data_IF_982185165629
#
_entry.id   IF_982185165629
#
_cell.length_a   1.000
_cell.length_b   1.000
_cell.length_c   1.000
_cell.angle_alpha   90.00
_cell.angle_beta   90.00
_cell.angle_gamma   90.00
#
_symmetry.space_group_name_H-M   'P 1'
#
loop_
_entity.id
_entity.type
_entity.pdbx_description
1 polymer ?
#
# COMPACT_ATOMS: atom_id res chain seq x y z
N UNK A 1 -8.93 20.35 -13.41
CA UNK A 1 -8.72 21.12 -11.39
C UNK A 1 -8.25 20.14 -11.15
N UNK A 2 -8.90 18.71 -10.89
CA UNK A 2 -8.37 17.96 -10.03
C UNK A 2 -6.74 17.27 -10.90
N UNK A 3 -7.14 17.27 -12.24
CA UNK A 3 -5.48 16.79 -12.89
C UNK A 3 -4.05 17.59 -12.71
N UNK A 4 -4.46 18.85 -12.31
CA UNK A 4 -3.19 19.11 -11.16
C UNK A 4 -2.57 18.99 -9.52
N UNK A 5 -3.82 18.58 -9.31
CA UNK A 5 -3.64 17.85 -7.91
C UNK A 5 -2.70 16.60 -7.98
N UNK A 6 -4.05 15.98 -8.70
CA UNK A 6 -3.16 14.11 -8.69
C UNK A 6 -1.45 14.70 -9.26
N UNK A 7 -1.35 14.99 -10.32
CA UNK A 7 0.09 15.44 -11.11
C UNK A 7 1.05 16.00 -9.72
N UNK A 8 1.10 16.89 -9.20
CA UNK A 8 1.43 17.37 -8.16
C UNK A 8 1.67 16.37 -7.08
N UNK A 9 0.66 15.59 -6.43
CA UNK A 9 0.72 14.01 -5.24
C UNK A 9 1.94 12.82 -5.77
N UNK A 10 1.78 12.88 -6.89
CA UNK A 10 2.66 12.00 -7.66
C UNK A 10 4.27 12.53 -7.70
N UNK A 11 4.29 13.73 -8.73
CA UNK A 11 5.43 14.28 -8.18
C UNK A 11 6.22 14.43 -6.94
N UNK A 12 5.40 14.73 -6.16
CA UNK A 12 5.22 15.16 -4.88
C UNK A 12 5.95 14.18 -3.87
N UNK A 13 5.27 12.97 -4.84
CA UNK A 13 6.04 11.54 -4.03
C UNK A 13 7.22 11.34 -4.18
N UNK A 14 7.71 11.20 -5.51
CA UNK A 14 8.85 10.79 -6.05
C UNK A 14 9.53 11.52 -5.91
N UNK A 15 9.71 13.02 -5.73
CA UNK A 15 10.13 13.92 -5.18
C UNK A 15 11.06 13.63 -4.04
N UNK A 16 10.44 13.18 -3.02
CA UNK A 16 10.12 13.05 -1.86
C UNK A 16 11.36 12.16 -1.28
N UNK A 17 11.24 10.60 -2.41
CA UNK A 17 12.36 9.76 -1.95
C UNK A 17 13.46 10.04 -2.53
N UNK A 18 13.41 10.72 -4.08
CA UNK A 18 14.73 10.59 -4.61
C UNK A 18 16.56 10.78 -3.92
N UNK A 19 15.60 11.74 -2.63
CA UNK A 19 17.05 12.20 -1.93
C UNK A 19 16.76 11.68 -0.31
N UNK A 20 16.32 10.64 -0.33
CA UNK A 20 16.01 9.81 1.04
C UNK A 20 17.36 8.92 1.30
N UNK A 21 18.28 9.04 1.64
CA UNK A 21 19.25 7.95 2.59
C UNK A 21 18.95 7.45 3.59
N UNK A 22 18.77 5.98 3.38
CA UNK A 22 18.35 5.43 5.00
C UNK A 22 17.73 3.79 4.31
N UNK A 23 17.50 3.25 5.20
CA UNK A 23 17.00 1.69 4.76
C UNK A 23 15.24 1.68 4.53
N UNK A 24 14.70 1.54 3.76
CA UNK A 24 13.43 1.37 3.30
C UNK A 24 12.79 0.28 4.04
N UNK A 25 11.98 0.38 5.18
CA UNK A 25 10.44 -0.09 5.29
C UNK A 25 8.90 0.19 5.20
N UNK A 26 8.65 -1.09 4.34
CA UNK A 26 7.36 -0.66 3.40
C UNK A 26 6.47 -1.78 4.09
N UNK A 27 5.37 -1.12 4.64
CA UNK A 27 4.29 -2.12 5.31
C UNK A 27 3.75 -2.79 4.28
N UNK A 28 4.06 -4.22 4.44
CA UNK A 28 3.29 -4.87 2.84
C UNK A 28 1.79 -5.50 2.74
N UNK A 29 1.16 -5.08 4.23
CA UNK A 29 -0.32 -5.72 4.02
C UNK A 29 -0.87 -3.94 3.89
N UNK A 30 -2.51 -4.03 3.09
CA UNK A 30 -3.30 -3.50 2.82
C UNK A 30 -4.10 -2.95 4.63
N UNK A 31 -3.19 -1.75 4.95
CA UNK A 31 -3.63 -0.96 6.26
C UNK A 31 -4.51 0.00 5.94
N UNK A 32 -5.88 0.53 6.21
CA UNK A 32 -6.44 1.93 5.78
C UNK A 32 -5.63 2.63 6.22
N UNK A 33 -5.77 4.24 5.88
CA UNK A 33 -4.84 5.26 6.72
C UNK A 33 -5.26 5.94 8.10
N UNK A 34 -6.69 5.74 8.55
CA UNK A 34 -7.11 6.02 9.40
C UNK A 34 -6.97 4.89 10.47
N UNK A 35 -6.92 3.80 10.31
CA UNK A 35 -5.92 2.64 11.09
C UNK A 35 -4.35 2.74 11.60
N UNK A 36 -3.87 3.25 10.50
CA UNK A 36 -2.58 3.35 10.93
C UNK A 36 -2.41 4.79 11.42
N UNK A 37 -3.48 5.87 11.47
CA UNK A 37 -3.23 6.98 12.30
C UNK A 37 -3.82 6.96 13.87
N UNK A 38 -4.43 5.93 13.76
CA UNK A 38 -5.20 5.49 15.12
C UNK A 38 -4.05 4.64 16.15
N UNK A 39 -3.31 3.84 15.30
CA UNK A 39 -2.23 2.90 15.84
C UNK A 39 -1.55 4.09 16.47
N UNK A 40 -1.04 4.71 15.64
CA UNK A 40 0.60 5.13 16.06
C UNK A 40 0.31 6.32 16.74
N UNK A 41 -0.90 7.58 16.88
CA UNK A 41 -1.75 7.96 18.12
C UNK A 41 -1.75 7.30 19.47
N UNK A 42 -1.71 5.90 19.67
CA UNK A 42 -1.89 4.70 20.31
C UNK A 42 -0.70 5.04 21.12
N UNK A 43 0.23 4.59 20.32
CA UNK A 43 1.41 3.55 20.55
C UNK A 43 2.27 4.96 20.80
N UNK A 44 2.22 6.15 20.37
CA UNK A 44 2.65 7.93 21.01
C UNK A 44 2.27 7.63 22.29
N UNK A 45 1.12 7.66 22.46
CA UNK A 45 0.39 7.78 24.12
C UNK A 45 0.75 7.13 25.02
N UNK A 46 1.38 5.62 24.67
CA UNK A 46 1.90 4.34 25.44
C UNK A 46 3.28 4.95 25.85
N UNK A 47 4.16 5.14 24.80
CA UNK A 47 5.79 5.70 24.73
C UNK A 47 5.59 7.19 26.14
N UNK A 48 4.52 7.78 25.94
CA UNK A 48 4.62 9.18 26.90
C UNK A 48 4.12 8.25 28.39
N UNK A 49 3.48 7.18 28.42
CA UNK A 49 3.02 6.96 29.53
C UNK A 49 4.24 5.77 30.54
N UNK A 50 4.51 4.90 29.51
CA UNK A 50 5.53 4.31 29.94
C UNK A 50 6.58 4.19 31.04
N UNK A 51 6.63 5.81 31.05
CA UNK A 51 7.79 6.20 32.19
C UNK A 51 9.25 5.69 32.12
N UNK A 52 9.72 5.24 31.20
CA UNK A 52 11.30 4.62 30.69
C UNK A 52 11.93 3.62 31.02
N UNK A 53 10.80 2.43 31.48
CA UNK A 53 11.45 0.99 32.29
C UNK A 53 11.39 0.19 30.37
N UNK A 54 12.19 0.33 29.90
CA UNK A 54 12.82 -0.61 28.54
C UNK A 54 14.13 -0.62 28.08
N UNK A 55 14.20 -1.54 28.02
CA UNK A 55 13.49 -2.79 26.92
C UNK A 55 12.79 -3.49 28.85
N UNK A 56 11.69 -4.02 27.98
CA UNK A 56 11.11 -4.88 28.79
C UNK A 56 11.77 -6.05 29.06
N UNK A 57 11.12 -6.93 30.24
CA UNK A 57 11.69 -8.03 30.27
C UNK A 57 11.38 -9.02 29.21
N UNK A 58 11.79 -10.83 29.02
CA UNK A 58 11.73 -11.22 28.67
C UNK A 58 10.16 -11.64 28.93
N UNK A 59 10.06 -12.21 30.69
CA UNK A 59 8.68 -12.89 31.08
C UNK A 59 7.53 -11.99 30.80
N UNK A 60 7.55 -10.78 30.90
CA UNK A 60 7.24 -9.69 30.82
C UNK A 60 6.30 -9.63 29.27
N UNK A 61 6.83 -10.12 28.35
CA UNK A 61 6.84 -10.01 26.86
C UNK A 61 6.13 -11.64 26.63
N UNK A 62 6.42 -12.39 26.95
CA UNK A 62 5.75 -13.88 27.19
C UNK A 62 4.74 -14.14 27.43
N UNK A 63 4.50 -13.18 29.03
CA UNK A 63 3.16 -12.88 29.31
C UNK A 63 1.90 -12.37 28.75
N UNK A 64 2.26 -11.01 28.41
CA UNK A 64 1.63 -10.14 27.24
C UNK A 64 1.17 -11.13 25.72
N UNK A 65 2.19 -12.00 25.15
CA UNK A 65 1.66 -12.90 24.50
C UNK A 65 1.15 -13.80 24.08
N UNK A 66 1.12 -14.24 25.74
CA UNK A 66 0.32 -15.55 26.22
C UNK A 66 -1.11 -15.06 26.60
N UNK A 67 -1.44 -13.55 26.81
CA UNK A 67 -2.12 -13.19 26.79
C UNK A 67 -3.36 -13.10 25.79
N UNK A 68 -2.18 -12.29 24.99
CA UNK A 68 -2.72 -11.95 23.32
C UNK A 68 -3.67 -13.26 22.62
N UNK A 69 -2.59 -14.44 23.05
CA UNK A 69 -2.93 -15.28 22.41
C UNK A 69 -4.02 -16.27 22.64
N UNK A 70 -4.92 -16.39 24.17
CA UNK A 70 -5.52 -16.88 25.05
C UNK A 70 -6.69 -17.35 24.29
N UNK A 71 -7.43 -17.90 23.55
CA UNK A 71 -9.03 -18.06 23.42
C UNK A 71 -9.98 -18.21 24.52
N UNK A 72 -9.95 -18.74 25.56
CA UNK A 72 -10.42 -18.78 26.45
C UNK A 72 -10.72 -17.71 27.36
N UNK A 73 -9.78 -17.03 27.55
CA UNK A 73 -10.35 -15.41 28.56
C UNK A 73 -10.83 -14.49 27.17
N UNK A 74 -11.71 -14.05 27.14
CA UNK A 74 -12.57 -13.38 25.94
C UNK A 74 -12.17 -12.09 26.40
N UNK A 75 -11.18 -12.11 25.53
CA UNK A 75 -10.58 -9.91 25.61
C UNK A 75 -11.51 -9.42 24.37
N UNK A 76 -11.40 -8.41 25.22
CA UNK A 76 -11.79 -7.36 24.46
C UNK A 76 -11.03 -6.81 23.05
N UNK A 77 -11.16 -6.15 22.41
CA UNK A 77 -10.80 -5.84 20.60
C UNK A 77 -9.63 -4.63 21.42
N UNK A 78 -10.13 -3.55 22.59
CA UNK A 78 -9.52 -2.99 23.24
C UNK A 78 -8.02 -3.60 23.85
N UNK A 79 -8.21 -4.48 24.74
CA UNK A 79 -7.27 -5.52 25.43
C UNK A 79 -6.29 -5.93 24.28
N UNK A 80 -7.11 -6.42 23.57
CA UNK A 80 -5.94 -7.00 22.74
C UNK A 80 -5.12 -6.39 21.70
N UNK A 81 -5.62 -4.69 21.27
CA UNK A 81 -4.75 -3.71 20.88
C UNK A 81 -4.42 -3.45 21.77
N UNK A 82 -3.95 -3.11 23.88
CA UNK A 82 -3.44 -2.77 24.30
C UNK A 82 -2.10 -4.24 24.67
N UNK A 83 -2.11 -5.17 24.67
CA UNK A 83 -1.40 -6.04 24.65
C UNK A 83 -0.14 -5.79 23.29
N UNK A 84 -0.58 -5.53 22.03
CA UNK A 84 0.05 -5.32 21.06
C UNK A 84 0.83 -4.22 20.86
N UNK A 85 0.47 -3.03 21.52
CA UNK A 85 1.18 -1.86 21.93
C UNK A 85 2.27 -2.32 22.32
N UNK A 86 2.31 -2.99 23.92
CA UNK A 86 3.06 -3.71 24.42
C UNK A 86 4.27 -4.13 24.33
N UNK A 87 3.82 -5.38 23.51
CA UNK A 87 4.85 -5.74 22.40
C UNK A 87 5.25 -5.27 21.57
N UNK A 88 4.67 -4.26 20.84
CA UNK A 88 5.26 -3.12 19.91
C UNK A 88 6.81 -2.68 20.28
N UNK A 89 5.99 -1.89 21.99
CA UNK A 89 6.86 -1.08 22.05
C UNK A 89 8.18 -1.58 23.45
N UNK A 90 7.96 -2.65 23.52
CA UNK A 90 8.84 -3.40 24.42
C UNK A 90 10.38 -3.26 24.02
N UNK A 91 10.21 -2.65 22.91
CA UNK A 91 12.45 -2.68 22.21
C UNK A 91 12.97 -4.57 22.54
N UNK A 92 12.47 -5.29 22.74
CA UNK A 92 12.77 -6.65 23.39
C UNK A 92 13.07 -7.57 21.93
N UNK A 93 13.81 -7.98 21.76
CA UNK A 93 13.80 -8.86 20.57
C UNK A 93 12.78 -10.71 20.86
N UNK A 94 12.72 -11.02 21.86
CA UNK A 94 12.08 -11.43 22.16
C UNK A 94 9.90 -11.17 21.52
N UNK A 95 9.96 -10.32 21.67
CA UNK A 95 8.56 -9.65 21.58
C UNK A 95 8.88 -9.95 19.79
N UNK A 96 9.50 -9.22 19.34
CA UNK A 96 9.61 -9.41 17.66
C UNK A 96 9.49 -10.62 16.84
N UNK A 97 9.98 -11.89 18.23
CA UNK A 97 9.92 -13.06 17.72
C UNK A 97 8.37 -13.45 17.57
N UNK A 98 8.07 -13.22 18.12
CA UNK A 98 6.37 -13.47 18.94
C UNK A 98 5.13 -12.91 18.30
N UNK A 99 5.61 -11.43 18.13
CA UNK A 99 4.77 -10.86 16.73
C UNK A 99 4.68 -11.10 15.60
N UNK A 100 5.88 -11.75 15.51
CA UNK A 100 6.17 -12.26 13.96
C UNK A 100 5.64 -13.97 13.88
N UNK A 101 5.46 -14.23 15.14
CA UNK A 101 4.93 -15.70 14.82
C UNK A 101 2.88 -15.34 14.89
N UNK A 102 2.47 -14.58 15.71
CA UNK A 102 1.51 -14.24 15.84
C UNK A 102 0.76 -13.54 14.45
N UNK A 103 1.70 -13.04 13.70
CA UNK A 103 1.10 -12.65 12.05
C UNK A 103 1.19 -13.89 11.09
N UNK A 104 2.17 -14.38 11.43
CA UNK A 104 2.43 -15.88 10.69
C UNK A 104 1.23 -17.33 10.88
N UNK A 105 0.73 -17.12 12.31
CA UNK A 105 -0.25 -17.81 12.37
C UNK A 105 -1.21 -17.42 12.41
N UNK A 106 -1.64 -15.99 11.52
CA UNK A 106 -3.34 -15.53 11.61
C UNK A 106 -3.64 -15.45 12.69
N UNK A 107 -3.37 -13.75 12.72
CA UNK A 107 -3.93 -12.91 13.91
C UNK A 107 -5.77 -12.85 13.78
N UNK A 108 -6.20 -12.56 14.76
CA UNK A 108 -7.35 -12.15 14.74
C UNK A 108 -7.67 -11.08 14.25
N UNK A 109 -9.07 -11.43 13.19
CA UNK A 109 -9.35 -10.47 12.10
C UNK A 109 -9.43 -8.85 12.47
N UNK A 110 -10.10 -9.01 14.04
CA UNK A 110 -10.43 -7.58 14.52
C UNK A 110 -9.49 -6.26 14.91
N UNK A 111 -8.13 -7.25 14.53
CA UNK A 111 -6.88 -6.86 15.15
C UNK A 111 -5.67 -6.88 14.11
N UNK A 112 -6.03 -7.46 13.37
CA UNK A 112 -5.33 -8.01 12.43
C UNK A 112 -4.13 -6.71 11.58
N UNK A 113 -4.95 -5.75 11.10
CA UNK A 113 -4.51 -4.63 11.08
C UNK A 113 -3.20 -4.10 12.52
N UNK A 114 -3.59 -3.86 13.30
CA UNK A 114 -2.62 -3.31 14.37
C UNK A 114 -1.27 -4.23 14.71
N UNK A 115 -1.83 -5.68 14.59
CA UNK A 115 -0.88 -6.57 14.69
C UNK A 115 0.54 -6.59 13.33
N UNK A 116 0.17 -6.31 12.12
CA UNK A 116 1.11 -5.63 11.63
C UNK A 116 1.78 -4.33 11.57
N UNK A 117 0.99 -3.43 11.85
CA UNK A 117 1.56 -2.04 12.41
C UNK A 117 2.58 -2.53 13.92
N UNK A 118 2.35 -3.39 14.87
CA UNK A 118 3.31 -3.79 15.75
C UNK A 118 4.42 -4.15 15.22
N UNK A 119 3.94 -5.35 14.44
CA UNK A 119 5.72 -6.13 14.44
C UNK A 119 6.45 -5.02 13.33
N UNK A 120 6.21 -4.30 12.52
CA UNK A 120 6.99 -3.55 11.97
C UNK A 120 7.37 -2.31 12.91
N UNK A 121 6.50 -1.52 13.53
CA UNK A 121 7.06 -0.57 15.10
C UNK A 121 8.29 -1.27 14.94
N UNK A 122 8.17 -2.57 16.22
CA UNK A 122 9.16 -3.09 16.98
C UNK A 122 10.61 -3.97 16.11
N UNK A 123 10.07 -4.05 14.77
CA UNK A 123 11.32 -4.26 13.75
C UNK A 123 12.06 -2.71 13.73
N UNK A 124 11.49 -1.82 12.91
CA UNK A 124 12.18 -0.55 12.81
C UNK A 124 12.91 -0.15 14.33
N UNK A 125 12.08 -0.20 15.28
CA UNK A 125 12.73 0.30 16.46
C UNK A 125 14.00 -0.30 16.72
N UNK A 126 14.06 -2.08 16.96
CA UNK A 126 15.27 -2.74 16.66
C UNK A 126 16.48 -2.69 15.99
N UNK A 127 16.15 -2.24 15.00
CA UNK A 127 16.97 -2.43 13.79
C UNK A 127 17.54 -0.64 13.77
N UNK A 128 16.86 0.19 14.41
CA UNK A 128 17.31 1.47 14.56
C UNK A 128 18.50 1.70 16.32
N UNK A 129 18.23 0.95 16.71
CA UNK A 129 19.41 0.56 18.11
C UNK A 129 20.62 -0.03 17.36
N UNK A 130 20.67 -0.33 16.59
CA UNK A 130 21.48 -1.24 15.77
C UNK A 130 22.34 -0.54 14.55
N UNK A 131 21.83 0.21 14.07
CA UNK A 131 22.15 0.85 12.67
C UNK A 131 22.42 1.69 12.74
N UNK A 132 23.37 2.59 12.34
CA UNK A 132 23.48 3.93 12.50
C UNK A 132 23.05 4.71 11.05
N UNK A 133 22.38 3.83 10.32
CA UNK A 133 21.66 4.15 9.09
C UNK A 133 20.25 4.48 9.00
N UNK A 134 20.06 5.80 9.06
CA UNK A 134 18.38 6.26 9.38
C UNK A 134 17.62 5.02 8.71
N UNK A 135 16.34 4.50 9.51
CA UNK A 135 15.72 3.41 9.23
C UNK A 135 14.19 4.78 9.24
N UNK A 136 14.17 4.08 7.62
CA UNK A 136 12.56 4.90 6.98
C UNK A 136 11.13 4.46 6.96
N UNK A 137 10.37 4.49 7.24
CA UNK A 137 9.30 4.06 7.48
C UNK A 137 8.49 4.39 6.42
N UNK A 138 7.90 3.59 4.98
CA UNK A 138 6.81 4.18 4.45
C UNK A 138 5.67 3.17 4.64
N UNK A 139 4.37 4.27 5.00
CA UNK A 139 3.23 3.05 4.72
C UNK A 139 2.18 3.81 3.39
N UNK A 140 1.35 2.96 2.55
CA UNK A 140 0.23 3.50 2.00
C UNK A 140 -0.81 2.74 2.48
N UNK A 141 -2.25 3.14 2.47
CA UNK A 141 -3.34 2.21 2.26
C UNK A 141 -3.34 0.78 1.95
N UNK A 142 -2.84 0.76 0.42
CA UNK A 142 -2.15 -0.07 -0.51
C UNK A 142 -1.50 -1.49 0.31
N UNK A 143 -0.25 -0.48 0.59
CA UNK A 143 0.93 -1.26 0.96
C UNK A 143 1.69 -1.54 -0.04
N UNK A 144 2.67 -2.33 0.24
CA UNK A 144 3.85 -2.67 -1.15
C UNK A 144 4.54 -3.81 -0.70
N UNK A 145 5.65 -4.49 -1.20
CA UNK A 145 6.52 -5.61 -0.99
C UNK A 145 8.15 -5.14 -1.36
N UNK A 146 8.62 -5.51 -0.64
CA UNK A 146 9.99 -5.24 -0.78
C UNK A 146 10.39 -3.64 -0.82
N UNK A 147 11.02 -2.82 -1.97
CA UNK A 147 11.09 -1.62 -1.72
C UNK A 147 10.31 -0.94 -3.37
N UNK A 148 9.15 -1.51 -3.13
CA UNK A 148 8.35 -2.03 -4.24
C UNK A 148 6.15 -0.69 -3.55
N UNK A 149 6.27 -0.16 -4.18
CA UNK A 149 4.98 0.34 -3.61
C UNK A 149 3.49 -0.28 -4.37
N UNK A 150 2.45 -0.83 -3.99
CA UNK A 150 1.49 -1.28 -4.52
C UNK A 150 0.30 0.17 -4.79
N UNK A 151 -0.28 -0.28 -5.79
CA UNK A 151 -1.04 0.92 -6.78
C UNK A 151 -1.92 0.61 -8.10
N UNK A 152 -3.31 0.90 -7.50
CA UNK A 152 -4.46 0.84 -8.14
C UNK A 152 -4.63 1.64 -9.28
N UNK A 153 -4.84 1.11 -10.96
CA UNK A 153 -4.79 2.07 -11.98
C UNK A 153 -6.14 1.26 -12.42
N UNK A 154 -6.74 2.49 -12.97
CA UNK A 154 -7.99 2.43 -13.48
C UNK A 154 -7.69 2.96 -15.00
N UNK A 155 -7.84 2.21 -16.51
CA UNK A 155 -7.82 2.89 -17.43
C UNK A 155 -8.93 2.56 -18.05
N UNK A 156 -9.72 3.80 -19.38
CA UNK A 156 -10.49 3.63 -19.82
C UNK A 156 -10.46 3.69 -21.09
N UNK A 157 -11.36 2.93 -22.12
CA UNK A 157 -11.05 3.19 -23.58
C UNK A 157 -11.74 4.43 -23.97
N UNK A 158 -11.24 4.92 -25.36
CA UNK A 158 -11.70 5.90 -25.69
C UNK A 158 -13.04 6.00 -26.28
N UNK A 159 -13.77 7.29 -26.28
CA UNK A 159 -14.99 7.16 -26.19
C UNK A 159 -16.11 5.80 -25.58
N UNK A 160 -15.42 5.23 -24.20
CA UNK A 160 -16.41 4.22 -23.76
C UNK A 160 -16.38 3.22 -24.94
N UNK A 161 -16.02 2.66 -25.92
CA UNK A 161 -16.62 1.29 -26.83
C UNK A 161 -15.81 0.42 -26.01
N UNK A 162 -16.07 -1.00 -26.64
CA UNK A 162 -16.27 -1.94 -25.89
C UNK A 162 -14.64 -2.50 -26.27
N UNK A 163 -13.71 -2.64 -25.84
CA UNK A 163 -12.49 -3.32 -26.60
C UNK A 163 -12.66 -4.58 -26.80
N UNK A 164 -12.57 -4.54 -27.91
CA UNK A 164 -12.79 -5.89 -29.24
C UNK A 164 -11.64 -6.90 -28.82
N UNK A 165 -11.67 -8.17 -29.20
CA UNK A 165 -10.93 -9.28 -28.63
C UNK A 165 -9.06 -8.99 -29.35
N UNK A 166 -8.96 -8.57 -30.13
CA UNK A 166 -7.39 -8.32 -30.30
C UNK A 166 -6.96 -6.79 -29.64
N UNK A 167 -7.59 -6.17 -28.97
CA UNK A 167 -7.35 -4.83 -28.42
C UNK A 167 -6.88 -5.04 -26.98
N UNK A 168 -8.07 -6.31 -26.38
CA UNK A 168 -7.66 -6.53 -24.97
C UNK A 168 -5.97 -7.39 -25.14
N UNK A 169 -6.00 -8.37 -26.38
CA UNK A 169 -4.87 -9.17 -26.38
C UNK A 169 -3.38 -8.04 -26.69
N UNK A 170 -3.53 -6.77 -27.03
CA UNK A 170 -2.62 -5.67 -27.26
C UNK A 170 -2.25 -5.04 -25.69
N UNK A 171 -3.89 -4.94 -24.80
CA UNK A 171 -2.94 -4.08 -23.87
C UNK A 171 -2.60 -5.41 -23.19
N UNK A 172 -3.12 -6.37 -22.87
CA UNK A 172 -2.24 -7.44 -22.59
C UNK A 172 -0.68 -7.88 -22.50
N UNK A 173 -0.41 -8.05 -24.05
CA UNK A 173 1.19 -7.97 -24.15
C UNK A 173 2.17 -6.80 -23.74
N UNK A 174 1.40 -5.34 -24.16
CA UNK A 174 2.22 -4.64 -24.03
C UNK A 174 2.47 -3.67 -22.66
N UNK A 175 1.13 -3.91 -22.38
CA UNK A 175 1.31 -4.02 -20.07
C UNK A 175 2.21 -4.97 -19.75
N UNK A 176 2.30 -5.78 -20.11
CA UNK A 176 2.89 -7.03 -19.01
C UNK A 176 4.47 -6.84 -19.86
N UNK A 177 4.98 -6.42 -21.75
CA UNK A 177 6.15 -6.16 -21.47
C UNK A 177 6.95 -4.76 -20.75
N UNK A 178 6.19 -3.84 -21.39
CA UNK A 178 6.60 -2.65 -20.61
C UNK A 178 6.99 -2.69 -19.21
N UNK A 179 6.00 -3.41 -18.64
CA UNK A 179 6.13 -3.01 -16.74
C UNK A 179 7.44 -4.01 -16.32
N UNK A 180 6.97 -4.90 -17.27
CA UNK A 180 8.66 -6.02 -16.81
C UNK A 180 10.15 -5.34 -17.66
N UNK A 181 9.92 -4.43 -18.08
CA UNK A 181 11.44 -3.49 -18.65
C UNK A 181 11.43 -2.59 -17.68
N UNK A 182 10.76 -1.99 -16.85
CA UNK A 182 10.08 -1.09 -15.83
C UNK A 182 11.18 -1.39 -14.42
N UNK A 183 10.80 -3.30 -14.50
CA UNK A 183 11.08 -3.65 -13.34
C UNK A 183 9.70 -3.53 -11.88
N UNK A 184 8.64 -3.18 -12.60
CA UNK A 184 7.33 -3.35 -11.86
C UNK A 184 6.77 -4.68 -12.12
N UNK A 185 6.04 -4.96 -10.83
CA UNK A 185 5.40 -6.12 -10.99
C UNK A 185 3.95 -5.76 -11.14
N UNK A 186 3.06 -6.87 -12.15
CA UNK A 186 1.75 -6.77 -12.30
C UNK A 186 1.44 -7.79 -11.21
N UNK A 187 0.33 -7.34 -10.08
CA UNK A 187 -0.64 -8.34 -9.28
C UNK A 187 -1.95 -8.88 -9.91
N UNK A 188 -2.51 -7.62 -10.77
CA UNK A 188 -3.74 -7.94 -11.31
C UNK A 188 -3.39 -7.66 -12.38
N UNK A 189 -4.12 -7.82 -13.85
CA UNK A 189 -4.64 -6.72 -14.79
C UNK A 189 -5.88 -7.68 -15.35
N UNK A 190 -6.74 -7.01 -15.49
CA UNK A 190 -8.05 -7.38 -15.86
C UNK A 190 -8.77 -6.16 -17.03
N UNK A 191 -8.73 -6.59 -17.72
CA UNK A 191 -9.73 -5.97 -19.07
C UNK A 191 -11.09 -6.26 -18.67
N UNK A 192 -11.79 -5.37 -18.85
CA UNK A 192 -13.09 -5.58 -18.49
C UNK A 192 -13.64 -5.20 -20.19
N UNK A 193 -14.93 -4.78 -20.13
CA UNK A 193 -15.59 -4.55 -21.45
C UNK A 193 -15.14 -2.79 -22.29
N UNK A 194 -15.37 -2.39 -21.39
CA UNK A 194 -14.21 -0.66 -21.66
C UNK A 194 -13.63 0.17 -20.70
N UNK A 195 -13.20 -0.24 -19.84
CA UNK A 195 -12.10 0.03 -18.72
C UNK A 195 -11.12 -1.72 -18.49
N UNK A 196 -10.02 -1.10 -17.99
CA UNK A 196 -8.89 -2.06 -17.51
C UNK A 196 -8.33 -1.46 -16.12
N UNK A 197 -8.47 -2.76 -15.15
CA UNK A 197 -8.04 -2.60 -14.00
C UNK A 197 -6.67 -3.29 -13.77
N UNK A 198 -5.64 -1.99 -13.09
CA UNK A 198 -4.18 -2.69 -13.18
C UNK A 198 -4.34 -2.42 -11.78
N UNK A 199 -3.66 -3.94 -10.93
CA UNK A 199 -2.80 -3.41 -9.12
C UNK A 199 -1.31 -3.70 -9.51
N UNK A 200 -0.51 -2.85 -9.60
CA UNK A 200 0.99 -3.22 -9.63
C UNK A 200 1.82 -2.45 -8.48
N UNK A 201 2.99 -3.35 -8.26
CA UNK A 201 4.29 -3.00 -7.77
C UNK A 201 5.15 -2.50 -8.27
N UNK A 202 5.49 -0.84 -7.63
CA UNK A 202 5.74 -0.32 -8.57
C UNK A 202 7.28 0.31 -7.72
N UNK A 203 8.83 0.66 -8.25
CA UNK A 203 9.65 0.62 -7.56
C UNK A 203 9.30 2.01 -6.97
N UNK A 204 9.65 2.36 -5.56
CA UNK A 204 9.70 4.14 -5.06
C UNK A 204 10.56 4.79 -6.01
N UNK A 205 11.50 4.64 -6.78
CA UNK A 205 12.37 5.72 -7.66
C UNK A 205 11.90 5.38 -9.27
N UNK A 206 10.55 4.58 -9.26
CA UNK A 206 10.23 4.42 -10.69
C UNK A 206 9.67 5.63 -11.27
N UNK A 207 9.47 5.86 -12.83
CA UNK A 207 8.85 6.92 -13.70
C UNK A 207 7.16 6.98 -13.59
N UNK A 208 6.40 6.89 -13.13
CA UNK A 208 5.45 6.21 -13.23
C UNK A 208 4.58 6.41 -14.85
N UNK A 209 4.94 8.26 -14.43
CA UNK A 209 4.26 9.12 -15.81
C UNK A 209 4.89 8.55 -17.11
N UNK A 210 5.80 8.41 -17.49
CA UNK A 210 7.04 8.09 -18.42
C UNK A 210 6.51 6.50 -18.62
N UNK A 211 6.40 6.05 -18.04
CA UNK A 211 6.29 4.35 -18.13
C UNK A 211 4.70 4.24 -18.60
N UNK A 212 3.76 4.30 -17.92
CA UNK A 212 2.44 4.62 -18.55
C UNK A 212 2.29 5.65 -19.85
N UNK A 213 2.61 6.55 -19.66
CA UNK A 213 2.09 7.12 -21.07
C UNK A 213 3.19 6.86 -22.39
N UNK A 214 4.44 6.11 -22.26
CA UNK A 214 5.27 5.12 -23.28
C UNK A 214 3.77 4.22 -23.82
N UNK A 215 3.46 3.55 -22.44
CA UNK A 215 2.46 2.13 -22.97
C UNK A 215 1.61 2.53 -23.60
N UNK A 216 1.01 3.62 -23.10
CA UNK A 216 -0.49 3.43 -23.39
C UNK A 216 -0.24 4.49 -24.97
N UNK A 217 0.61 5.13 -25.41
CA UNK A 217 0.93 5.10 -26.83
C UNK A 217 0.77 4.43 -27.92
N UNK A 218 1.92 3.25 -26.90
CA UNK A 218 2.56 2.00 -27.84
C UNK A 218 1.49 1.13 -28.44
N UNK A 219 0.24 1.40 -26.83
CA UNK A 219 -1.05 0.45 -27.71
C UNK A 219 -2.06 1.21 -28.61
N UNK A 220 -1.97 2.28 -28.50
CA UNK A 220 -2.50 3.64 -29.28
C UNK A 220 -2.13 3.54 -30.77
N UNK A 221 -1.05 2.87 -31.15
CA UNK A 221 -0.46 2.94 -32.45
C UNK A 221 -1.37 2.43 -33.29
N UNK A 222 -2.15 1.25 -32.49
CA UNK A 222 -3.09 0.18 -32.96
C UNK A 222 -4.57 0.76 -33.38
N UNK A 223 -4.85 2.03 -33.38
CA UNK A 223 -5.97 2.26 -33.87
C UNK A 223 -6.78 3.74 -32.54
N UNK A 224 -6.25 3.97 -31.33
CA UNK A 224 -6.02 4.78 -30.70
C UNK A 224 -8.02 4.63 -29.76
N UNK A 225 -7.57 3.08 -29.41
CA UNK A 225 -8.64 2.55 -28.53
C UNK A 225 -8.73 2.68 -26.66
N UNK A 226 -7.47 3.18 -26.12
CA UNK A 226 -7.43 3.82 -25.14
C UNK A 226 -7.31 5.08 -25.12
N UNK A 227 -7.79 5.46 -23.60
CA UNK A 227 -7.88 7.00 -23.28
C UNK A 227 -6.32 7.16 -22.85
N UNK A 228 -5.57 8.44 -23.33
CA UNK A 228 -4.54 9.12 -22.62
C UNK A 228 -4.65 9.42 -21.23
N UNK A 229 -5.66 9.10 -21.00
CA UNK A 229 -6.21 9.87 -19.28
C UNK A 229 -6.30 8.09 -18.43
N UNK A 230 -5.80 8.03 -17.84
CA UNK A 230 -5.66 7.00 -16.45
C UNK A 230 -5.60 7.55 -15.14
N UNK A 231 -6.87 6.91 -14.12
CA UNK A 231 -6.62 7.30 -12.42
C UNK A 231 -5.82 6.19 -11.88
N UNK A 232 -5.10 6.69 -11.22
CA UNK A 232 -3.82 5.84 -10.04
C UNK A 232 -4.15 6.39 -8.88
N UNK A 233 -4.48 5.41 -7.86
CA UNK A 233 -4.38 5.15 -6.21
C UNK A 233 -3.42 4.66 -5.40
N UNK A 234 -2.91 4.77 -4.30
CA UNK A 234 -2.12 3.95 -3.41
C UNK A 234 -2.96 3.67 -2.20
N UNK A 235 -4.08 4.56 -2.22
CA UNK A 235 -5.07 4.26 -1.15
C UNK A 235 -5.88 3.05 -0.80
N UNK A 236 -6.34 2.81 -1.68
CA UNK A 236 -7.40 1.83 -1.73
C UNK A 236 -7.82 1.57 -3.18
N UNK A 237 -8.17 0.06 -3.42
CA UNK A 237 -8.89 0.03 -4.81
C UNK A 237 -10.41 0.58 -4.99
N UNK A 238 -10.51 1.12 -5.80
CA UNK A 238 -11.50 2.07 -6.31
C UNK A 238 -12.81 1.34 -6.21
N UNK A 239 -13.87 1.42 -5.65
CA UNK A 239 -15.38 0.40 -5.73
C UNK A 239 -15.88 0.76 -6.84
N UNK A 240 -17.07 -0.46 -7.23
CA UNK A 240 -17.62 -0.24 -8.83
C UNK A 240 -18.47 1.01 -9.32
N UNK A 241 -18.66 1.37 -7.84
CA UNK A 241 -19.79 3.24 -7.50
C UNK A 241 -18.62 4.33 -8.47
N UNK A 242 -17.55 4.14 -7.70
CA UNK A 242 -16.07 4.86 -7.89
C UNK A 242 -16.08 5.04 -9.82
N UNK A 243 -15.99 4.08 -9.86
CA UNK A 243 -15.49 3.39 -11.52
C UNK A 243 -16.30 3.73 -12.43
N UNK A 244 -17.79 3.69 -12.06
CA UNK A 244 -18.73 3.93 -12.73
C UNK A 244 -18.77 5.90 -13.25
N UNK A 245 -18.77 6.36 -11.75
CA UNK A 245 -18.51 7.81 -12.13
C UNK A 245 -17.42 8.52 -12.62
N UNK A 246 -16.46 7.73 -12.35
CA UNK A 246 -14.94 8.10 -13.46
C UNK A 246 -15.51 8.19 -15.12
N UNK A 247 -16.14 7.06 -15.65
CA UNK A 247 -16.41 6.63 -16.59
C UNK A 247 -17.79 7.50 -17.26
N UNK A 248 -18.57 8.07 -15.96
CA UNK A 248 -19.58 8.77 -16.51
C UNK A 248 -18.70 10.06 -17.08
N UNK A 249 -17.71 11.00 -15.96
CA UNK A 249 -17.36 11.95 -16.30
C UNK A 249 -16.74 12.03 -17.40
N UNK A 250 -16.03 10.57 -17.83
CA UNK A 250 -15.41 10.89 -19.38
C UNK A 250 -16.12 10.82 -20.36
N UNK A 251 -17.21 10.57 -20.09
CA UNK A 251 -18.41 10.88 -21.57
C UNK A 251 -18.59 12.53 -21.50
N UNK A 252 -18.95 13.31 -20.67
CA UNK A 252 -19.32 14.69 -20.48
C UNK A 252 -18.49 15.12 -21.43
N UNK A 253 -16.55 15.04 -21.13
CA UNK A 253 -15.55 15.83 -21.88
C UNK A 253 -15.29 15.57 -23.34
N UNK A 254 -15.90 14.28 -23.43
CA UNK A 254 -15.79 13.89 -24.67
C UNK A 254 -16.90 14.43 -25.79
N UNK A 255 -17.97 14.57 -25.13
CA UNK A 255 -19.29 15.51 -25.90
C UNK A 255 -18.92 16.86 -26.66
N UNK A 256 -18.32 17.13 -25.31
CA UNK A 256 -17.94 18.79 -25.68
C UNK A 256 -16.86 19.12 -26.35
N UNK A 257 -16.04 18.49 -26.47
CA UNK A 257 -14.68 18.35 -27.47
C UNK A 257 -15.13 18.18 -29.12
N UNK A 258 -16.27 18.36 -29.90
CA UNK A 258 -17.13 18.19 -30.89
C UNK A 258 -17.68 19.58 -31.46
#
# INVERSE_FOLDING_TARGET
MMEKEEDDILRKYQHSFRNMKGKIHILEQQVPVEEQMRYFRASERWKKNAGGLLPAYDEECNHWFRKLTDQEEIKSVEEKKELLLNLANSKNPVSFRLLKQYVADGPDPEVANWAYLALMEIQIALESDYSEERQIYISTGMGGKGTKLRFYVLLVSAGRKPFESYQRQVIEREFTYAFSQAGWETETLHVAENYVELLLLIPIAGNIKKVMGDTIRECNEYGHFLSDRYTITNVKPLSEQEIQEILDKADENSQTSD
#
